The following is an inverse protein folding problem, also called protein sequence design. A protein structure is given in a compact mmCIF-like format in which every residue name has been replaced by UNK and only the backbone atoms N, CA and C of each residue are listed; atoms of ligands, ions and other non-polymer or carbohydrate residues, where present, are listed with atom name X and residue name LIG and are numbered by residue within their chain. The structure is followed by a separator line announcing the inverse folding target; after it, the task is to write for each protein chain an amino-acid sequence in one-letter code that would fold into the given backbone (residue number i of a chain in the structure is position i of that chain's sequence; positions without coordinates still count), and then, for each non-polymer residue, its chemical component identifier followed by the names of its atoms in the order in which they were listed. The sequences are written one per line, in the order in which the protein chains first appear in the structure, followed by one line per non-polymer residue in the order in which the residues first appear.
data_IF_431200941122
#
_entry.id   IF_431200941122
#
_cell.length_a   1.000
_cell.length_b   1.000
_cell.length_c   1.000
_cell.angle_alpha   90.00
_cell.angle_beta   90.00
_cell.angle_gamma   90.00
#
_symmetry.space_group_name_H-M   'P 1'
#
loop_
_entity.id
_entity.type
_entity.pdbx_description
1 polymer ?
#
# COMPACT_ATOMS: atom_id res chain seq x y z
N UNK A 1 30.61 7.48 -18.96
CA UNK A 1 29.34 7.08 -18.99
C UNK A 1 29.03 8.69 -18.26
N UNK A 2 27.59 8.97 -19.05
CA UNK A 2 26.69 9.91 -18.50
C UNK A 2 25.91 9.13 -17.29
N UNK A 3 25.20 9.97 -16.15
CA UNK A 3 24.86 9.62 -15.14
C UNK A 3 23.03 9.00 -15.64
N UNK A 4 22.64 8.13 -15.58
CA UNK A 4 21.68 7.18 -15.99
C UNK A 4 20.27 8.02 -15.56
N UNK A 5 19.19 8.68 -16.10
CA UNK A 5 17.90 9.24 -15.47
C UNK A 5 16.76 8.54 -15.47
N UNK A 6 16.24 8.38 -14.31
CA UNK A 6 15.09 7.29 -14.52
C UNK A 6 13.90 8.32 -14.24
N UNK A 7 12.33 8.43 -14.89
CA UNK A 7 11.21 9.23 -14.34
C UNK A 7 10.39 8.18 -14.03
N UNK A 8 10.25 8.08 -12.35
CA UNK A 8 9.46 7.29 -12.01
C UNK A 8 8.25 7.67 -11.53
N UNK A 9 6.68 7.33 -12.26
CA UNK A 9 5.56 8.16 -12.19
C UNK A 9 4.55 7.55 -11.63
N UNK A 10 4.14 8.41 -10.45
CA UNK A 10 3.39 7.61 -9.18
C UNK A 10 2.32 8.96 -8.53
N UNK A 11 1.40 8.57 -8.07
CA UNK A 11 -0.19 9.72 -7.39
C UNK A 11 -0.92 9.25 -7.45
N UNK A 12 -1.70 9.81 -6.84
CA UNK A 12 -3.25 9.81 -5.92
C UNK A 12 -3.33 9.49 -4.55
N UNK A 13 -2.36 8.22 -4.48
CA UNK A 13 -2.53 6.96 -2.98
C UNK A 13 -1.17 6.96 -2.43
N UNK A 14 -1.28 6.84 -1.53
CA UNK A 14 -0.15 5.98 -1.26
C UNK A 14 0.65 4.42 -1.07
N UNK A 15 -0.90 3.93 -1.62
CA UNK A 15 -0.21 2.68 -2.24
C UNK A 15 0.21 2.84 -3.56
N UNK A 16 0.60 3.56 -4.30
CA UNK A 16 1.15 4.07 -5.31
C UNK A 16 2.53 5.00 -5.11
N UNK A 17 2.41 5.96 -4.12
CA UNK A 17 3.66 6.58 -4.02
C UNK A 17 5.04 6.17 -3.25
N UNK A 18 4.76 4.80 -2.07
CA UNK A 18 5.74 4.31 -1.21
C UNK A 18 5.92 3.34 -1.80
N UNK A 19 5.95 2.39 -2.78
CA UNK A 19 6.51 1.58 -3.55
C UNK A 19 7.16 2.45 -4.87
N UNK A 20 6.98 3.32 -5.16
CA UNK A 20 7.79 4.28 -6.18
C UNK A 20 8.98 4.64 -5.20
N UNK A 21 8.42 5.47 -4.35
CA UNK A 21 9.47 5.81 -3.46
C UNK A 21 10.66 4.66 -3.06
N UNK A 22 10.32 3.37 -2.51
CA UNK A 22 11.44 2.38 -2.66
C UNK A 22 12.23 2.34 -3.63
N UNK A 23 11.52 1.91 -4.98
CA UNK A 23 12.33 2.30 -5.75
C UNK A 23 13.20 3.73 -6.54
N UNK A 24 12.69 4.74 -6.03
CA UNK A 24 13.26 5.65 -5.97
C UNK A 24 14.83 5.73 -5.43
N UNK A 25 14.66 5.41 -4.59
CA UNK A 25 15.63 5.55 -3.64
C UNK A 25 16.96 4.25 -3.70
N UNK A 26 16.42 3.26 -4.19
CA UNK A 26 17.03 2.13 -4.69
C UNK A 26 18.07 2.97 -5.91
N UNK A 27 17.59 3.11 -6.56
CA UNK A 27 18.15 4.31 -7.89
C UNK A 27 19.00 4.90 -7.63
N UNK A 28 18.66 5.58 -6.78
CA UNK A 28 19.18 6.78 -6.10
C UNK A 28 20.65 6.30 -5.48
N UNK A 29 20.55 5.16 -4.75
CA UNK A 29 21.61 4.53 -4.47
C UNK A 29 23.06 4.33 -5.09
N UNK A 30 22.24 3.62 -5.85
CA UNK A 30 22.66 2.99 -7.25
C UNK A 30 23.13 4.41 -8.39
N UNK A 31 23.29 5.71 -8.05
CA UNK A 31 23.75 7.00 -8.60
C UNK A 31 22.86 7.35 -9.97
N UNK A 32 21.99 6.74 -10.00
CA UNK A 32 20.85 7.13 -11.21
C UNK A 32 20.02 8.65 -10.69
N UNK A 33 19.94 9.45 -11.23
CA UNK A 33 19.58 11.09 -11.42
C UNK A 33 18.06 10.75 -11.61
N UNK A 34 16.62 10.53 -10.48
CA UNK A 34 15.55 10.53 -10.61
C UNK A 34 14.86 11.54 -10.58
N UNK A 35 13.87 11.32 -11.42
CA UNK A 35 12.83 12.45 -11.80
C UNK A 35 11.42 12.14 -11.09
N UNK A 36 10.61 12.95 -10.61
CA UNK A 36 9.11 12.25 -10.28
C UNK A 36 8.19 12.55 -10.77
N UNK A 37 7.27 11.83 -11.91
CA UNK A 37 5.58 12.73 -11.92
C UNK A 37 4.91 12.42 -11.27
N UNK A 38 4.54 13.35 -10.73
CA UNK A 38 2.61 13.53 -10.38
C UNK A 38 2.19 14.36 -10.34
N UNK A 39 0.84 14.52 -9.46
CA UNK A 39 -0.06 16.00 -10.13
C UNK A 39 0.43 16.96 -9.49
N UNK A 40 0.02 18.34 -9.55
CA UNK A 40 0.49 19.31 -8.67
C UNK A 40 0.05 19.46 -7.94
N UNK A 41 0.13 20.41 -6.93
CA UNK A 41 0.03 20.65 -5.61
C UNK A 41 -1.16 21.40 -5.52
N UNK A 42 -2.45 20.96 -4.85
CA UNK A 42 -2.23 19.95 -3.59
C UNK A 42 -2.50 18.86 -3.73
N UNK A 43 -1.35 18.09 -3.55
CA UNK A 43 -1.63 15.91 -3.88
C UNK A 43 -0.64 15.42 -3.06
N UNK A 44 -0.97 14.55 -2.47
CA UNK A 44 -0.05 13.68 -1.76
C UNK A 44 1.61 13.44 -2.25
N UNK A 45 1.67 13.26 -3.21
CA UNK A 45 2.91 13.10 -4.16
C UNK A 45 3.75 14.43 -3.97
N UNK A 46 3.02 15.55 -4.31
CA UNK A 46 3.39 16.77 -4.29
C UNK A 46 4.04 17.10 -3.35
N UNK A 47 3.72 16.61 -2.09
CA UNK A 47 4.00 17.04 -0.66
C UNK A 47 5.11 15.92 0.39
N UNK A 48 5.03 14.66 -0.54
CA UNK A 48 6.10 13.79 -0.05
C UNK A 48 7.01 14.42 -0.18
N UNK A 49 7.18 14.20 -1.73
CA UNK A 49 8.28 13.42 -2.97
C UNK A 49 9.51 14.71 -2.58
N UNK A 50 9.17 16.03 -2.54
CA UNK A 50 10.27 16.98 -2.59
C UNK A 50 10.80 17.51 -1.38
N UNK A 51 10.53 17.08 -0.05
CA UNK A 51 10.89 16.67 1.08
C UNK A 51 12.22 15.93 1.10
N UNK A 52 11.85 14.64 0.16
CA UNK A 52 12.62 13.45 -0.21
C UNK A 52 14.22 13.82 -0.61
N UNK A 53 14.14 14.64 -1.08
CA UNK A 53 15.30 15.41 -2.52
C UNK A 53 15.18 15.08 -3.73
N UNK A 54 13.77 14.38 -4.17
CA UNK A 54 13.94 14.33 -5.74
C UNK A 54 13.46 14.96 -6.48
N UNK A 55 13.47 15.58 -7.84
CA UNK A 55 13.93 16.32 -8.41
C UNK A 55 11.49 16.21 -9.11
N UNK A 56 10.60 16.56 -8.42
CA UNK A 56 9.31 16.74 -8.46
C UNK A 56 8.69 17.73 -10.10
N UNK A 57 8.28 16.59 -10.83
CA UNK A 57 7.41 17.58 -12.74
C UNK A 57 6.45 17.37 -12.42
N UNK A 58 5.64 18.29 -12.28
CA UNK A 58 3.97 18.41 -12.23
C UNK A 58 3.42 18.07 -13.74
N UNK A 59 2.52 17.45 -13.64
CA UNK A 59 1.53 16.75 -14.73
C UNK A 59 0.38 17.50 -14.44
N UNK A 60 -0.40 17.78 -15.02
CA UNK A 60 -1.94 18.44 -14.73
C UNK A 60 -3.03 17.25 -15.55
N UNK A 61 -3.00 15.90 -14.53
CA UNK A 61 -4.17 15.23 -14.63
C UNK A 61 -4.80 14.98 -13.64
N UNK A 62 -6.04 14.73 -13.36
CA UNK A 62 -6.43 14.40 -12.08
C UNK A 62 -7.59 12.99 -11.99
N UNK A 63 -7.85 12.25 -11.07
CA UNK A 63 -8.75 11.56 -11.16
C UNK A 63 -10.42 11.88 -11.30
N UNK A 64 -10.58 10.57 -12.23
CA UNK A 64 -12.12 11.03 -12.74
C UNK A 64 -13.51 10.52 -11.76
N UNK A 65 -13.49 9.58 -11.24
CA UNK A 65 -14.24 9.10 -10.26
C UNK A 65 -14.52 10.06 -9.82
N UNK A 66 -16.07 9.89 -9.40
CA UNK A 66 -16.94 10.87 -8.79
C UNK A 66 -16.77 12.19 -9.03
N UNK A 67 -16.59 12.61 -10.61
CA UNK A 67 -17.00 14.02 -11.16
C UNK A 67 -17.95 13.68 -11.87
N UNK A 68 -18.55 14.75 -11.73
CA UNK A 68 -19.73 15.31 -12.39
C UNK A 68 -19.71 14.50 -13.99
N UNK A 69 -21.30 14.90 -15.24
CA UNK A 69 -21.15 14.34 -16.19
C UNK A 69 -19.96 15.08 -17.23
N UNK A 70 -20.28 16.75 -16.68
CA UNK A 70 -19.35 17.42 -17.39
C UNK A 70 -17.45 17.47 -17.35
N UNK A 71 -17.20 17.09 -16.59
CA UNK A 71 -15.55 16.75 -16.44
C UNK A 71 -15.45 15.48 -17.45
N UNK A 72 -16.54 14.14 -17.30
CA UNK A 72 -16.25 12.88 -18.09
C UNK A 72 -16.44 13.85 -19.87
N UNK A 73 -17.22 14.74 -19.87
CA UNK A 73 -16.70 15.27 -21.59
C UNK A 73 -15.60 16.23 -21.90
N UNK A 74 -15.65 16.75 -20.94
CA UNK A 74 -14.12 17.67 -21.12
C UNK A 74 -12.87 16.42 -21.14
N UNK A 75 -12.62 15.03 -20.56
CA UNK A 75 -11.64 14.12 -20.40
C UNK A 75 -11.20 13.85 -21.80
N UNK A 76 -11.36 13.76 -22.93
CA UNK A 76 -10.73 13.77 -24.00
C UNK A 76 -9.50 14.99 -24.20
N UNK A 77 -9.81 16.03 -23.73
CA UNK A 77 -9.22 17.43 -24.09
C UNK A 77 -8.27 17.40 -22.23
N UNK A 78 -8.82 16.81 -21.66
CA UNK A 78 -7.68 17.13 -20.19
C UNK A 78 -7.13 16.09 -20.68
N UNK A 79 -7.13 14.80 -21.19
CA UNK A 79 -6.06 13.75 -21.37
C UNK A 79 -5.03 14.28 -22.50
N UNK A 80 -5.78 14.83 -23.80
CA UNK A 80 -4.35 15.24 -24.97
C UNK A 80 -3.89 16.54 -23.72
N UNK A 81 -3.58 17.40 -23.62
CA UNK A 81 -3.15 18.41 -22.54
C UNK A 81 -2.22 17.80 -21.30
N UNK A 82 -2.37 16.52 -21.33
CA UNK A 82 -2.09 15.85 -19.82
C UNK A 82 -0.53 14.91 -20.62
N UNK A 83 -1.09 14.43 -21.87
CA UNK A 83 -0.13 14.00 -22.88
C UNK A 83 0.92 14.77 -23.48
N UNK A 84 0.59 16.10 -23.63
CA UNK A 84 1.58 16.91 -24.15
C UNK A 84 2.66 17.53 -22.82
N UNK A 85 1.82 17.97 -22.19
CA UNK A 85 2.65 18.00 -20.97
C UNK A 85 3.76 16.77 -20.24
N UNK A 86 3.11 16.02 -20.50
CA UNK A 86 4.12 14.83 -20.30
C UNK A 86 5.53 14.88 -21.72
N UNK A 87 4.65 14.74 -22.89
CA UNK A 87 5.78 15.21 -23.75
C UNK A 87 6.75 16.04 -23.63
N UNK A 88 6.34 17.11 -23.42
CA UNK A 88 7.53 18.20 -23.46
C UNK A 88 8.11 17.55 -21.83
N UNK A 89 7.51 17.46 -20.87
CA UNK A 89 8.33 17.48 -20.17
C UNK A 89 9.81 16.09 -20.54
N UNK A 90 9.11 15.06 -20.81
CA UNK A 90 10.51 13.49 -21.43
C UNK A 90 11.29 14.29 -22.51
N UNK A 91 10.86 15.06 -23.40
CA UNK A 91 11.86 16.05 -24.10
C UNK A 91 12.88 16.87 -23.43
N UNK A 92 12.61 16.85 -22.50
CA UNK A 92 13.27 17.98 -21.14
C UNK A 92 13.67 17.15 -20.41
N UNK A 93 13.75 16.54 -19.62
CA UNK A 93 14.18 15.29 -18.88
C UNK A 93 15.29 14.30 -19.78
N UNK A 94 14.97 13.85 -21.29
CA UNK A 94 15.56 12.73 -21.85
C UNK A 94 15.60 11.67 -21.19
N UNK A 95 15.11 10.76 -19.77
CA UNK A 95 15.02 9.87 -18.92
C UNK A 95 15.50 8.59 -20.22
N UNK A 96 16.39 7.27 -19.37
CA UNK A 96 16.86 6.82 -19.89
C UNK A 96 15.83 5.34 -19.91
N UNK A 97 15.06 5.68 -18.38
CA UNK A 97 13.80 4.30 -18.25
C UNK A 97 12.55 5.29 -17.59
N UNK A 98 11.43 4.64 -17.88
CA UNK A 98 10.35 5.01 -17.09
C UNK A 98 9.77 4.18 -16.16
N UNK A 99 9.47 4.37 -15.18
CA UNK A 99 9.06 3.25 -14.02
C UNK A 99 7.46 3.97 -13.83
N UNK A 100 6.67 2.91 -14.14
CA UNK A 100 5.48 3.36 -13.43
C UNK A 100 4.46 2.60 -13.04
N UNK A 101 4.23 2.99 -11.83
CA UNK A 101 3.40 2.56 -10.39
C UNK A 101 1.99 2.25 -10.39
N UNK A 102 1.24 2.95 -11.72
CA UNK A 102 0.02 2.65 -11.95
C UNK A 102 -0.65 4.22 -11.08
N UNK A 103 -2.09 4.44 -10.93
CA UNK A 103 -2.72 5.39 -10.82
C UNK A 103 -3.16 6.38 -12.35
N UNK A 104 -3.89 7.31 -12.36
CA UNK A 104 -4.02 8.10 -13.35
C UNK A 104 -2.94 8.86 -14.10
N UNK A 105 -2.53 9.51 -13.29
CA UNK A 105 -0.94 10.25 -13.91
C UNK A 105 -0.20 9.43 -14.40
N UNK A 106 0.13 7.68 -14.31
CA UNK A 106 0.80 6.98 -15.21
C UNK A 106 0.95 6.74 -16.24
N UNK A 107 -0.66 7.15 -16.89
CA UNK A 107 -1.40 6.41 -17.97
C UNK A 107 -0.87 7.46 -19.65
N UNK A 108 -1.15 8.64 -19.11
CA UNK A 108 -0.47 9.83 -19.91
C UNK A 108 1.15 10.25 -20.05
N UNK A 109 1.80 9.57 -19.05
CA UNK A 109 3.42 10.08 -19.04
C UNK A 109 3.79 8.39 -19.75
N UNK A 110 3.31 7.15 -19.74
CA UNK A 110 4.36 6.10 -19.80
C UNK A 110 3.70 6.20 -21.43
N UNK A 111 2.04 6.55 -21.81
CA UNK A 111 2.00 6.30 -23.25
C UNK A 111 3.38 7.42 -24.45
N UNK A 112 3.16 8.30 -23.71
CA UNK A 112 3.88 9.66 -24.39
C UNK A 112 5.59 8.96 -24.29
N UNK A 113 6.36 8.58 -23.22
CA UNK A 113 7.22 7.99 -23.03
C UNK A 113 7.39 6.84 -24.19
N UNK A 114 6.75 5.75 -24.22
CA UNK A 114 6.39 4.59 -25.13
C UNK A 114 7.20 5.17 -26.37
N UNK A 115 6.15 6.17 -26.84
CA UNK A 115 5.83 7.17 -28.33
C UNK A 115 7.17 7.76 -28.24
N UNK A 116 8.07 7.88 -27.41
CA UNK A 116 9.43 8.83 -27.68
C UNK A 116 10.72 7.75 -27.51
N UNK A 117 10.22 6.87 -27.70
CA UNK A 117 11.54 5.42 -27.65
C UNK A 117 11.42 5.44 -26.51
N UNK A 118 11.42 5.65 -25.50
CA UNK A 118 11.69 5.04 -23.95
C UNK A 118 11.61 3.36 -23.32
N UNK A 119 11.97 3.29 -22.94
CA UNK A 119 11.30 2.02 -22.37
C UNK A 119 10.66 1.50 -20.96
N UNK A 120 9.73 1.66 -20.92
CA UNK A 120 8.25 1.61 -19.92
C UNK A 120 8.48 0.31 -18.76
N UNK A 121 9.19 0.17 -17.66
CA UNK A 121 8.92 -0.57 -16.61
C UNK A 121 7.49 -0.38 -16.08
N UNK A 122 6.72 -1.35 -15.98
CA UNK A 122 5.54 -1.24 -14.77
C UNK A 122 5.60 -1.90 -13.73
N UNK A 123 5.07 -1.86 -12.51
CA UNK A 123 4.91 -2.39 -11.73
C UNK A 123 3.62 -2.17 -11.23
N UNK A 124 2.48 -3.27 -10.78
CA UNK A 124 1.18 -3.47 -10.63
C UNK A 124 1.31 -3.63 -8.63
N UNK A 125 0.59 -3.08 -7.90
CA UNK A 125 0.40 -3.06 -6.48
C UNK A 125 -0.84 -3.85 -6.23
N UNK A 126 -1.71 -3.88 -6.92
CA UNK A 126 -3.25 -4.95 -6.38
C UNK A 126 -2.86 -6.05 -6.93
N UNK A 127 -3.76 -6.76 -6.30
CA UNK A 127 -4.64 -8.22 -6.88
C UNK A 127 -5.39 -8.26 -8.13
N UNK A 128 -5.87 -7.03 -8.54
CA UNK A 128 -6.51 -6.62 -9.47
C UNK A 128 -6.10 -5.10 -10.06
N UNK A 129 -5.32 -5.74 -11.32
CA UNK A 129 -5.01 -4.98 -11.90
C UNK A 129 -5.74 -3.15 -12.43
N UNK A 130 -5.25 -2.04 -12.09
CA UNK A 130 -6.00 -0.77 -12.47
C UNK A 130 -5.76 -0.98 -13.68
N UNK A 131 -6.87 0.33 -14.48
CA UNK A 131 -7.15 -0.10 -16.00
C UNK A 131 -5.92 0.73 -16.80
N UNK A 132 -5.19 1.54 -15.69
CA UNK A 132 -3.87 2.37 -16.39
C UNK A 132 -2.82 1.44 -16.82
N UNK A 133 -2.57 0.57 -15.66
CA UNK A 133 -1.74 -0.45 -16.00
C UNK A 133 -2.05 -1.87 -16.98
N UNK A 134 -3.38 -1.94 -16.47
CA UNK A 134 -3.93 -3.16 -17.96
C UNK A 134 -3.34 -2.00 -19.33
N UNK A 135 -3.68 -1.28 -19.78
CA UNK A 135 -3.03 -0.06 -21.24
C UNK A 135 -1.79 -0.60 -21.04
N UNK A 136 -1.45 -0.03 -20.41
CA UNK A 136 -0.11 0.41 -20.39
C UNK A 136 1.12 -0.97 -20.62
N UNK A 137 0.77 -1.68 -19.89
CA UNK A 137 0.91 -3.42 -20.05
C UNK A 137 1.05 -3.94 -21.14
N UNK A 138 0.35 -3.42 -21.91
CA UNK A 138 0.54 -3.99 -24.01
C UNK A 138 1.32 -3.54 -24.40
N UNK A 139 2.06 -2.79 -24.22
CA UNK A 139 3.51 -1.65 -24.56
C UNK A 139 4.72 -1.64 -23.94
N UNK A 140 4.79 -1.83 -22.85
CA UNK A 140 5.85 -1.62 -21.63
C UNK A 140 6.67 -2.93 -21.69
N UNK A 141 7.94 -2.60 -21.42
CA UNK A 141 9.07 -3.59 -21.98
C UNK A 141 9.20 -4.47 -20.72
N UNK A 142 8.79 -4.25 -19.59
CA UNK A 142 8.81 -5.55 -17.99
C UNK A 142 7.70 -5.33 -17.06
N UNK A 143 7.29 -6.12 -16.82
CA UNK A 143 5.81 -5.72 -16.06
C UNK A 143 6.58 -7.01 -14.61
N UNK A 144 6.17 -6.56 -13.61
CA UNK A 144 5.92 -6.86 -12.26
C UNK A 144 4.48 -6.45 -11.66
N UNK A 145 4.67 -7.34 -10.31
CA UNK A 145 3.18 -7.39 -9.61
C UNK A 145 3.78 -7.50 -8.52
N UNK A 146 2.82 -6.95 -7.24
CA UNK A 146 2.62 -7.71 -5.98
C UNK A 146 2.07 -8.99 -5.70
N UNK A 147 1.05 -9.46 -6.56
CA UNK A 147 0.28 -10.53 -6.28
C UNK A 147 0.68 -11.26 -7.80
N UNK A 148 0.80 -13.00 -7.51
CA UNK A 148 0.39 -13.34 -8.76
C UNK A 148 -0.61 -13.37 -9.70
N UNK A 149 -0.41 -13.46 -11.36
CA UNK A 149 -1.49 -13.38 -12.17
C UNK A 149 -2.18 -12.09 -11.73
N UNK A 150 -1.43 -10.72 -11.61
CA UNK A 150 -2.32 -9.39 -11.57
C UNK A 150 -2.28 -9.00 -12.75
N UNK A 151 -1.16 -9.00 -13.61
CA UNK A 151 -1.12 -9.19 -14.79
C UNK A 151 -0.75 -9.83 -15.96
N UNK A 152 -1.21 -10.02 -17.56
CA UNK A 152 -0.55 -11.07 -18.30
C UNK A 152 0.82 -10.71 -18.65
N UNK A 153 1.32 -11.51 -18.11
CA UNK A 153 3.59 -11.53 -18.45
C UNK A 153 4.02 -10.95 -17.46
N UNK A 154 3.43 -10.78 -16.25
CA UNK A 154 3.59 -10.12 -15.37
C UNK A 154 4.38 -11.03 -14.10
N UNK A 155 5.62 -10.59 -13.34
CA UNK A 155 6.59 -11.20 -12.75
C UNK A 155 6.26 -11.13 -11.49
N UNK A 156 5.47 -11.79 -10.86
CA UNK A 156 5.51 -11.54 -9.42
C UNK A 156 6.52 -11.30 -8.52
N UNK A 157 6.52 -9.95 -8.32
CA UNK A 157 8.18 -9.78 -7.32
C UNK A 157 8.03 -9.37 -6.22
N UNK A 158 6.46 -9.00 -5.80
CA UNK A 158 5.87 -8.27 -4.49
C UNK A 158 5.87 -7.16 -4.66
N UNK A 159 5.38 -6.08 -3.49
CA UNK A 159 5.46 -4.68 -3.34
C UNK A 159 6.93 -3.96 -3.01
N UNK A 160 7.24 -3.30 -3.42
CA UNK A 160 8.56 -2.42 -2.88
C UNK A 160 8.11 -2.24 -1.93
N UNK A 161 9.44 -2.47 -0.89
CA UNK A 161 8.83 -1.80 0.75
C UNK A 161 9.64 -0.78 1.00
N UNK A 162 9.27 0.12 1.95
CA UNK A 162 9.93 0.52 2.39
C UNK A 162 11.02 0.22 3.53
N UNK A 163 12.24 0.32 3.53
CA UNK A 163 13.24 -0.40 4.42
C UNK A 163 12.76 -0.72 5.67
N UNK A 164 11.97 0.13 6.36
CA UNK A 164 11.85 -0.07 7.97
C UNK A 164 11.34 -1.52 8.14
N UNK A 165 10.31 -1.83 7.11
CA UNK A 165 9.63 -3.01 7.15
C UNK A 165 10.80 -4.62 6.70
N UNK A 166 11.74 -4.56 5.96
CA UNK A 166 12.64 -5.76 5.30
C UNK A 166 13.27 -5.93 6.70
N UNK A 167 13.93 -5.30 7.67
CA UNK A 167 14.93 -6.19 8.74
C UNK A 167 14.75 -5.97 10.08
N UNK A 168 13.10 -7.37 9.78
CA UNK A 168 12.51 -7.45 11.91
C UNK A 168 12.55 -9.06 11.84
N UNK A 169 12.77 -9.50 13.36
CA UNK A 169 13.22 -10.58 13.35
C UNK A 169 12.31 -11.84 12.77
N UNK A 170 12.17 -13.40 12.63
CA UNK A 170 11.66 -14.31 12.61
C UNK A 170 10.02 -14.12 13.46
N UNK A 171 9.17 -14.36 12.76
CA UNK A 171 7.75 -14.62 13.77
C UNK A 171 8.34 -15.21 15.18
N UNK A 172 8.93 -16.47 14.97
CA UNK A 172 9.01 -17.95 15.71
C UNK A 172 9.81 -16.77 16.64
N UNK A 173 10.76 -16.35 16.63
CA UNK A 173 12.00 -15.09 17.39
C UNK A 173 11.22 -13.79 18.57
N UNK A 174 10.26 -13.28 17.65
CA UNK A 174 9.55 -12.42 18.37
C UNK A 174 8.33 -12.51 19.20
N UNK A 175 7.96 -14.31 19.14
CA UNK A 175 6.56 -14.68 19.68
C UNK A 175 7.17 -15.33 21.39
N UNK A 176 8.84 -15.63 21.26
CA UNK A 176 9.44 -16.21 22.10
C UNK A 176 9.23 -15.94 23.37
N UNK A 177 8.61 -16.32 24.70
CA UNK A 177 8.49 -15.46 25.93
C UNK A 177 7.81 -14.77 25.80
N UNK A 178 6.58 -14.40 24.77
CA UNK A 178 5.49 -13.78 24.99
C UNK A 178 4.66 -14.09 26.04
N UNK A 179 4.30 -13.25 27.34
CA UNK A 179 3.06 -13.63 28.25
C UNK A 179 2.42 -12.24 28.47
N UNK A 180 1.23 -12.64 29.07
CA UNK A 180 -0.38 -11.54 29.73
C UNK A 180 -1.08 -11.31 28.44
N UNK A 181 -1.28 -10.14 27.91
CA UNK A 181 -2.46 -10.16 27.38
C UNK A 181 -2.13 -10.33 26.01
N UNK A 182 -2.75 -10.48 24.79
CA UNK A 182 -2.73 -10.03 23.50
C UNK A 182 -2.14 -9.15 22.95
N UNK A 183 -1.50 -8.26 22.33
CA UNK A 183 -1.19 -7.25 21.83
C UNK A 183 -2.13 -7.20 20.29
N UNK A 184 -2.91 -5.98 20.48
CA UNK A 184 -3.19 -6.00 18.88
C UNK A 184 -3.07 -4.63 18.70
N UNK A 185 -2.62 -4.38 17.29
CA UNK A 185 -2.40 -2.89 16.17
C UNK A 185 -3.61 -2.75 15.95
N UNK A 186 -4.02 -1.63 15.56
CA UNK A 186 -5.20 -1.32 14.44
C UNK A 186 -5.25 -0.13 13.63
N UNK A 187 -4.58 -0.57 12.38
CA UNK A 187 -4.48 0.36 11.14
C UNK A 187 -5.61 0.53 10.20
N UNK A 188 -6.15 1.69 10.74
CA UNK A 188 -7.05 2.22 9.52
C UNK A 188 -6.73 2.65 8.03
N UNK A 189 -5.66 2.89 8.28
CA UNK A 189 -4.79 3.47 6.69
C UNK A 189 -4.69 5.28 7.19
N UNK A 190 -4.58 6.23 6.23
CA UNK A 190 -4.34 7.09 6.16
C UNK A 190 -5.70 8.02 6.54
N UNK A 191 -6.71 7.43 6.21
CA UNK A 191 -8.29 8.49 6.57
C UNK A 191 -8.48 7.56 7.35
N UNK A 192 -7.99 6.49 8.08
CA UNK A 192 -8.70 6.02 9.24
C UNK A 192 -9.83 4.75 8.61
N UNK A 193 -10.53 4.09 9.53
CA UNK A 193 -11.33 3.08 9.23
C UNK A 193 -12.55 3.34 9.90
N UNK A 194 -13.65 4.09 9.59
CA UNK A 194 -14.60 4.55 10.42
C UNK A 194 -15.34 3.12 10.89
N UNK A 195 -15.55 1.68 10.43
CA UNK A 195 -16.44 0.73 10.68
C UNK A 195 -15.35 0.34 11.90
N UNK A 196 -14.15 0.16 11.58
CA UNK A 196 -13.60 -0.82 12.48
C UNK A 196 -13.28 0.23 14.02
N UNK A 197 -13.40 1.00 14.11
CA UNK A 197 -13.64 3.03 14.99
C UNK A 197 -14.48 2.34 15.92
N UNK A 198 -15.88 2.16 14.73
CA UNK A 198 -17.18 1.88 15.71
C UNK A 198 -17.24 0.65 16.17
N UNK A 199 -16.51 -0.52 15.89
CA UNK A 199 -17.22 -1.39 16.26
C UNK A 199 -15.88 -2.47 17.21
N UNK A 200 -14.98 -2.04 17.14
CA UNK A 200 -13.86 -2.89 17.75
C UNK A 200 -14.31 -2.36 19.39
N UNK A 201 -14.18 -0.95 19.62
CA UNK A 201 -13.98 -0.67 21.28
C UNK A 201 -15.99 -1.43 21.67
N UNK A 202 -16.78 -1.86 21.05
CA UNK A 202 -18.01 -2.28 21.64
C UNK A 202 -17.46 -3.84 21.53
N UNK A 203 -16.35 -4.58 20.55
CA UNK A 203 -16.62 -6.08 21.10
C UNK A 203 -15.49 -6.17 21.91
N UNK A 204 -14.43 -5.12 21.95
CA UNK A 204 -13.51 -5.44 23.41
C UNK A 204 -14.92 -5.24 24.65
N UNK A 205 -15.75 -4.03 24.61
CA UNK A 205 -16.78 -4.56 25.61
C UNK A 205 -17.37 -5.81 26.26
N UNK A 206 -17.93 -6.23 25.18
CA UNK A 206 -17.69 -7.95 25.31
C UNK A 206 -16.97 -8.69 26.12
N UNK A 207 -15.83 -8.73 25.82
CA UNK A 207 -14.76 -9.70 26.47
C UNK A 207 -14.49 -9.32 28.10
N UNK A 208 -14.74 -10.63 28.30
CA UNK A 208 -13.95 -10.62 30.03
C UNK A 208 -12.80 -9.10 30.62
N UNK A 209 -12.81 -8.73 31.41
CA UNK A 209 -11.59 -7.79 31.42
C UNK A 209 -10.05 -8.57 31.68
N UNK A 210 -10.41 -9.51 32.27
CA UNK A 210 -8.91 -9.94 32.23
C UNK A 210 -8.60 -10.88 31.17
N UNK A 211 -9.30 -11.26 29.94
CA UNK A 211 -9.44 -11.71 28.96
C UNK A 211 -8.90 -10.37 27.72
N UNK A 212 -8.96 -9.59 27.66
CA UNK A 212 -9.21 -8.51 27.21
C UNK A 212 -7.71 -7.88 26.06
N UNK A 213 -7.33 -7.72 24.93
CA UNK A 213 -6.26 -7.72 24.20
C UNK A 213 -5.46 -6.36 25.00
N UNK A 214 -4.25 -5.81 25.12
CA UNK A 214 -4.05 -4.18 24.82
C UNK A 214 -4.14 -4.20 23.95
N UNK A 215 -4.37 -2.78 22.96
CA UNK A 215 -4.62 -1.73 22.26
C UNK A 215 -4.17 -0.81 22.22
N UNK A 216 -3.37 -1.11 20.63
CA UNK A 216 -2.88 0.25 20.16
C UNK A 216 -3.70 0.42 18.70
N UNK A 217 -4.67 1.85 18.34
CA UNK A 217 -5.55 1.73 17.46
C UNK A 217 -5.32 3.53 17.24
N UNK A 218 -4.94 3.21 15.93
CA UNK A 218 -5.04 3.91 14.76
C UNK A 218 -6.39 4.61 14.75
N UNK A 219 -7.20 5.61 14.58
CA UNK A 219 -8.00 6.29 14.06
C UNK A 219 -8.49 6.92 13.25
N UNK A 220 -7.08 7.78 12.62
CA UNK A 220 -7.37 8.94 11.97
C UNK A 220 -7.31 9.90 12.43
N UNK A 221 -6.58 11.00 11.99
CA UNK A 221 -6.68 12.33 12.52
C UNK A 221 -8.15 12.84 12.66
N UNK A 222 -9.29 12.57 11.54
CA UNK A 222 -10.17 13.30 11.59
C UNK A 222 -11.17 12.64 12.38
N UNK A 223 -11.11 11.36 13.09
CA UNK A 223 -11.87 10.54 13.87
C UNK A 223 -11.60 10.09 15.02
N UNK A 224 -10.26 10.75 15.58
CA UNK A 224 -9.77 10.40 17.15
C UNK A 224 -10.37 10.57 18.00
N UNK A 225 -11.17 12.31 18.05
CA UNK A 225 -12.13 12.28 19.01
C UNK A 225 -13.35 11.16 19.16
N UNK A 226 -13.77 10.94 18.01
CA UNK A 226 -14.94 10.25 18.15
C UNK A 226 -14.59 8.54 18.29
N UNK A 227 -13.20 8.07 18.03
CA UNK A 227 -12.53 7.33 18.41
C UNK A 227 -12.35 7.53 19.98
N UNK A 228 -11.54 8.37 20.49
CA UNK A 228 -11.93 8.46 21.80
C UNK A 228 -13.42 8.10 22.83
N UNK A 229 -14.11 8.70 22.11
CA UNK A 229 -15.46 8.87 22.93
C UNK A 229 -16.29 7.29 22.66
N UNK A 230 -16.25 6.65 22.03
CA UNK A 230 -16.12 5.47 21.63
C UNK A 230 -15.33 4.39 22.49
N UNK A 231 -14.96 4.82 23.03
CA UNK A 231 -13.76 3.11 23.56
C UNK A 231 -14.14 4.31 25.20
N UNK A 232 -14.50 5.31 25.71
CA UNK A 232 -14.98 5.76 27.01
C UNK A 232 -16.59 4.80 26.70
N UNK A 233 -17.18 5.44 25.90
CA UNK A 233 -18.78 4.72 26.32
C UNK A 233 -18.89 3.14 26.48
N UNK A 234 -17.94 2.33 25.64
CA UNK A 234 -17.35 0.94 25.88
C UNK A 234 -17.04 0.67 27.33
N UNK A 235 -16.22 1.76 28.38
CA UNK A 235 -15.93 1.29 29.64
C UNK A 235 -14.83 0.50 29.65
N UNK A 236 -13.50 0.50 28.34
CA UNK A 236 -12.62 -0.20 27.51
C UNK A 236 -11.30 0.83 27.38
N UNK A 237 -10.15 1.04 27.90
CA UNK A 237 -8.94 1.07 27.77
C UNK A 237 -7.86 0.66 26.43
N UNK A 238 -7.71 1.81 25.65
CA UNK A 238 -6.65 1.80 24.25
C UNK A 238 -5.78 2.90 24.36
N UNK A 239 -4.65 2.58 23.55
CA UNK A 239 -3.47 3.52 23.13
C UNK A 239 -4.04 4.56 21.95
N UNK A 240 -4.72 5.32 21.53
CA UNK A 240 -5.50 5.75 21.04
C UNK A 240 -3.96 6.56 20.64
N UNK A 241 -4.29 6.87 18.95
CA UNK A 241 -3.09 7.86 17.79
C UNK A 241 -4.29 7.83 16.06
N UNK A 242 -3.45 9.59 16.08
CA UNK A 242 -3.94 9.84 14.91
C UNK A 242 -3.78 8.94 13.61
N UNK A 243 -1.74 8.80 14.05
CA UNK A 243 -0.86 8.29 12.86
C UNK A 243 0.16 7.41 14.12
N UNK A 244 0.54 6.21 13.49
CA UNK A 244 1.74 5.49 14.04
C UNK A 244 2.61 5.81 13.54
N UNK A 245 3.68 6.45 14.42
CA UNK A 245 5.26 6.87 13.41
C UNK A 245 5.66 5.86 12.46
N UNK A 246 5.99 4.51 13.55
CA UNK A 246 6.43 3.55 13.14
C UNK A 246 5.59 2.18 12.89
N UNK A 247 5.11 2.25 11.95
CA UNK A 247 4.59 1.58 11.53
C UNK A 247 4.68 -0.36 11.82
N UNK A 248 6.22 -0.11 11.12
CA UNK A 248 6.78 -1.70 10.83
C UNK A 248 7.13 -2.36 12.79
N UNK A 249 7.63 -1.43 13.32
CA UNK A 249 8.09 -1.38 14.76
C UNK A 249 6.21 -2.38 15.44
N UNK A 250 5.56 -1.22 15.31
CA UNK A 250 4.16 -1.42 15.98
C UNK A 250 3.61 -2.58 15.31
N UNK A 251 3.69 -3.31 14.01
CA UNK A 251 3.61 -4.87 13.09
C UNK A 251 4.13 -5.71 14.43
N UNK A 252 5.57 -5.53 14.38
CA UNK A 252 6.53 -6.36 14.67
C UNK A 252 6.34 -6.73 16.37
N UNK A 253 5.79 -5.60 16.84
CA UNK A 253 5.52 -6.03 18.24
C UNK A 253 4.00 -6.53 18.62
N UNK A 254 3.57 -6.38 17.31
CA UNK A 254 2.07 -6.83 17.75
C UNK A 254 2.02 -8.79 17.71
N UNK A 255 0.70 -8.98 18.28
CA UNK A 255 0.65 -10.14 18.19
C UNK A 255 -0.80 -10.81 17.11
N UNK A 256 -1.21 -9.35 16.72
CA UNK A 256 -2.48 -9.77 15.99
C UNK A 256 -2.32 -8.11 15.60
N UNK A 257 -3.01 -8.07 13.91
CA UNK A 257 -2.72 -6.67 13.71
C UNK A 257 -4.33 -6.61 13.00
N UNK A 258 -5.43 -5.76 13.02
CA UNK A 258 -6.52 -5.55 12.68
C UNK A 258 -6.64 -4.03 11.57
N UNK A 259 -6.88 -4.76 10.07
CA UNK A 259 -6.13 -3.39 9.08
C UNK A 259 -7.13 -3.27 8.11
N UNK A 260 -7.44 -2.09 6.93
CA UNK A 260 -7.77 -2.72 6.08
C UNK A 260 -6.65 -3.17 4.96
N UNK A 261 -7.29 -4.00 3.77
CA UNK A 261 -6.26 -4.61 3.20
C UNK A 261 -5.83 -3.99 1.69
N UNK A 262 -5.25 -2.71 1.81
CA UNK A 262 -4.34 -2.33 1.09
C UNK A 262 -3.05 -3.33 0.44
N UNK A 263 -2.66 -2.89 -1.00
CA UNK A 263 -1.62 -3.85 -1.33
C UNK A 263 -0.37 -3.77 -0.94
N UNK A 264 0.01 -1.99 -0.06
CA UNK A 264 0.73 -2.23 1.27
C UNK A 264 0.97 -2.74 2.07
N UNK A 265 -0.48 -2.90 2.73
CA UNK A 265 -0.77 -3.02 4.31
C UNK A 265 -0.70 -4.80 4.32
N UNK A 266 -1.18 -5.32 3.49
CA UNK A 266 -1.38 -6.71 2.87
C UNK A 266 0.28 -7.43 3.19
N UNK A 267 1.76 -6.73 2.01
CA UNK A 267 2.78 -6.59 1.49
C UNK A 267 3.32 -6.80 3.19
N UNK A 268 3.12 -5.54 3.62
CA UNK A 268 4.12 -5.16 4.82
C UNK A 268 3.66 -6.00 6.25
N UNK A 269 2.53 -6.72 6.06
CA UNK A 269 1.67 -7.91 6.93
C UNK A 269 3.14 -8.56 6.44
N UNK A 270 3.27 -9.40 5.28
CA UNK A 270 3.60 -10.70 4.69
C UNK A 270 5.15 -9.91 5.68
N UNK A 271 5.68 -9.27 5.23
CA UNK A 271 7.56 -9.00 5.34
C UNK A 271 7.81 -9.14 6.79
N UNK A 272 7.02 -8.46 7.82
CA UNK A 272 7.09 -8.51 9.22
C UNK A 272 6.77 -9.72 9.60
N UNK A 273 6.31 -10.43 8.94
CA UNK A 273 5.13 -12.18 9.41
C UNK A 273 4.19 -11.36 10.75
N UNK A 274 3.48 -11.34 10.73
CA UNK A 274 1.97 -11.22 11.61
C UNK A 274 0.68 -11.28 10.96
N UNK A 275 -0.23 -11.95 12.31
CA UNK A 275 -1.19 -12.65 12.32
C UNK A 275 -2.01 -10.96 11.76
N UNK A 276 -2.82 -11.49 10.84
CA UNK A 276 -3.64 -10.41 10.27
C UNK A 276 -5.08 -10.66 10.46
N UNK A 277 -6.48 -9.76 11.49
CA UNK A 277 -7.71 -9.92 10.85
C UNK A 277 -7.90 -8.72 9.69
N UNK A 278 -7.99 -8.66 8.18
CA UNK A 278 -8.30 -7.86 7.29
C UNK A 278 -9.80 -7.35 6.76
N UNK A 279 -10.26 -6.77 7.39
CA UNK A 279 -11.30 -5.79 7.08
C UNK A 279 -11.24 -5.08 5.59
N UNK A 280 -11.61 -5.93 4.53
CA UNK A 280 -11.46 -4.72 3.22
C UNK A 280 -12.46 -3.62 3.07
N UNK A 281 -12.35 -2.68 2.43
CA UNK A 281 -12.91 -1.04 2.25
C UNK A 281 -14.05 -1.64 1.20
N UNK A 282 -15.46 -1.39 1.32
CA UNK A 282 -16.38 -2.04 0.52
C UNK A 282 -16.58 -1.20 -1.19
N UNK A 283 -16.10 0.13 -0.91
CA UNK A 283 -15.94 0.83 -1.90
C UNK A 283 -14.86 1.19 -2.40
N UNK A 284 -14.02 0.22 -2.28
CA UNK A 284 -12.30 -0.28 -3.11
C UNK A 284 -12.61 -0.53 -4.85
N UNK A 285 -12.11 0.16 -5.29
CA UNK A 285 -12.24 0.22 -6.71
C UNK A 285 -12.18 -1.37 -7.66
N UNK A 286 -13.19 -2.02 -7.65
CA UNK A 286 -13.12 -3.42 -8.34
C UNK A 286 -12.86 -4.08 -7.38
N UNK A 287 -13.25 -3.95 -6.44
CA UNK A 287 -13.28 -4.57 -4.76
C UNK A 287 -11.30 -5.56 -4.99
N UNK A 288 -10.09 -4.89 -5.38
CA UNK A 288 -9.04 -4.98 -5.11
C UNK A 288 -8.91 -5.06 -3.98
N UNK A 289 -9.51 -4.89 -2.47
CA UNK A 289 -8.96 -5.29 -1.27
C UNK A 289 -9.50 -6.41 -0.68
N UNK A 290 -10.43 -6.60 -1.32
CA UNK A 290 -10.67 -8.62 -0.48
C UNK A 290 -9.71 -9.30 -1.48
N UNK A 291 -9.43 -9.03 -2.89
CA UNK A 291 -8.50 -10.04 -3.41
C UNK A 291 -7.07 -9.84 -2.74
N UNK A 292 -7.18 -8.52 -2.25
CA UNK A 292 -5.42 -7.98 -1.97
C UNK A 292 -5.51 -9.13 -0.33
N UNK A 293 -7.02 -9.47 0.59
CA UNK A 293 -6.73 -10.02 1.87
C UNK A 293 -7.35 -11.63 1.41
N UNK A 294 -7.42 -12.02 0.21
CA UNK A 294 -7.33 -13.34 -0.33
C UNK A 294 -6.25 -14.05 -0.32
N UNK A 295 -5.04 -13.16 -0.94
CA UNK A 295 -3.58 -13.75 -0.86
C UNK A 295 -2.85 -14.19 0.20
N UNK A 296 -3.16 -13.40 1.13
CA UNK A 296 -3.08 -13.88 2.82
C UNK A 296 -3.90 -14.94 3.82
N UNK A 297 -5.03 -14.99 3.57
CA UNK A 297 -6.25 -15.60 4.12
C UNK A 297 -6.53 -17.27 3.65
N UNK A 298 -6.35 -17.27 2.22
CA UNK A 298 -6.42 -18.36 1.48
C UNK A 298 -5.23 -19.16 1.90
N UNK A 299 -4.37 -18.62 2.03
CA UNK A 299 -2.76 -19.68 3.05
C UNK A 299 -3.09 -19.93 4.19
N UNK A 300 -4.08 -19.44 4.74
CA UNK A 300 -4.23 -19.17 6.42
C UNK A 300 -3.03 -18.34 7.11
N UNK A 301 -2.79 -17.49 6.19
CA UNK A 301 -1.76 -16.66 6.92
C UNK A 301 -2.64 -15.21 7.67
N UNK A 302 -3.29 -15.46 7.96
CA UNK A 302 -4.56 -13.90 8.54
C UNK A 302 -6.00 -14.71 7.52
N UNK A 303 -6.82 -13.73 8.42
CA UNK A 303 -8.13 -13.68 8.29
C UNK A 303 -9.41 -12.60 7.66
N UNK A 304 -10.01 -13.01 6.44
CA UNK A 304 -10.86 -11.74 5.96
C UNK A 304 -12.25 -11.81 6.75
N UNK A 305 -12.28 -10.59 6.67
CA UNK A 305 -13.64 -10.65 7.34
C UNK A 305 -14.63 -9.55 6.95
N UNK A 306 -15.36 -9.83 5.93
CA UNK A 306 -15.95 -8.76 4.79
C UNK A 306 -16.52 -7.90 5.92
N UNK A 307 -16.80 -6.25 5.59
CA UNK A 307 -16.83 -5.10 6.19
C UNK A 307 -18.86 -5.36 6.51
N UNK A 308 -19.62 -5.95 5.94
CA UNK A 308 -20.79 -6.20 6.31
C UNK A 308 -20.98 -7.23 7.40
N UNK A 309 -20.20 -7.46 7.75
CA UNK A 309 -20.73 -9.17 8.60
C UNK A 309 -19.66 -8.62 10.06
N UNK A 310 -19.34 -7.21 9.91
CA UNK A 310 -18.48 -7.08 10.84
C UNK A 310 -19.45 -6.23 12.14
N UNK A 311 -19.80 -6.87 12.76
CA UNK A 311 -20.61 -6.58 14.19
C UNK A 311 -19.31 -6.83 15.39
N UNK A 312 -19.63 -6.38 16.72
CA UNK A 312 -19.16 -6.36 17.90
C UNK A 312 -18.95 -7.98 18.65
N UNK A 313 -20.00 -9.03 18.88
CA UNK A 313 -20.29 -10.20 18.57
C UNK A 313 -19.61 -10.69 17.81
N UNK A 314 -19.51 -10.68 16.51
CA UNK A 314 -18.61 -12.11 15.85
C UNK A 314 -16.95 -11.40 16.02
N UNK A 315 -16.67 -10.21 16.23
CA UNK A 315 -15.94 -9.81 16.54
C UNK A 315 -14.64 -10.43 17.55
N UNK A 316 -15.71 -9.68 18.82
CA UNK A 316 -15.22 -10.36 20.05
C UNK A 316 -15.24 -11.88 20.05
N UNK A 317 -16.19 -12.78 19.84
CA UNK A 317 -16.21 -14.20 19.40
C UNK A 317 -14.83 -14.63 18.90
N UNK A 318 -14.41 -13.70 17.68
CA UNK A 318 -12.89 -14.39 16.84
C UNK A 318 -11.95 -13.40 17.75
N UNK A 319 -11.89 -12.58 17.95
CA UNK A 319 -10.51 -12.29 19.60
C UNK A 319 -10.80 -12.89 20.55
N UNK A 320 -11.55 -14.17 21.24
CA UNK A 320 -11.51 -14.58 22.19
C UNK A 320 -10.75 -15.97 22.04
N UNK A 321 -11.29 -16.64 20.75
CA UNK A 321 -10.67 -17.42 19.72
C UNK A 321 -9.44 -17.53 19.36
N UNK A 322 -8.54 -16.20 19.54
CA UNK A 322 -7.19 -16.39 19.01
C UNK A 322 -6.46 -16.58 20.00
N UNK A 323 -5.70 -17.58 19.82
CA UNK A 323 -4.28 -17.68 20.71
C UNK A 323 -3.37 -17.64 20.14
N UNK A 324 -1.86 -17.55 20.88
CA UNK A 324 -1.05 -17.20 20.36
C UNK A 324 0.07 -18.10 19.33
N UNK A 325 -0.39 -19.44 19.73
CA UNK A 325 0.04 -20.05 18.83
C UNK A 325 -0.37 -20.18 17.64
N UNK A 326 -1.93 -20.01 17.47
CA UNK A 326 -2.67 -19.63 16.30
C UNK A 326 -2.07 -18.86 15.69
N UNK A 327 -2.01 -17.46 15.97
CA UNK A 327 -1.28 -16.27 15.29
C UNK A 327 -0.15 -15.98 15.02
N UNK A 328 1.16 -17.31 15.90
CA UNK A 328 2.32 -17.52 15.32
C UNK A 328 2.00 -18.52 14.10
N UNK A 329 1.19 -19.71 13.97
CA UNK A 329 1.38 -19.92 12.98
C UNK A 329 0.62 -19.49 11.56
N UNK A 330 0.05 -18.70 12.10
CA UNK A 330 -1.01 -17.23 10.84
C UNK A 330 0.65 -16.45 10.23
N UNK A 331 1.27 -16.28 11.22
CA UNK A 331 2.60 -15.29 11.17
C UNK A 331 3.61 -15.95 10.55
N UNK A 332 3.63 -17.10 10.44
CA UNK A 332 4.93 -17.75 9.95
C UNK A 332 4.49 -17.76 8.30
N UNK A 333 2.86 -18.29 8.13
CA UNK A 333 2.92 -18.82 6.76
C UNK A 333 2.12 -17.57 5.81
N UNK A 334 2.64 -15.85 6.82
CA UNK A 334 2.61 -14.72 6.22
C UNK A 334 4.26 -14.26 5.89
N UNK A 335 5.28 -14.74 6.55
CA UNK A 335 5.92 -14.80 6.39
C UNK A 335 7.34 -15.55 5.75
N UNK A 336 6.26 -17.28 5.27
CA UNK A 336 6.79 -17.69 4.31
C UNK A 336 6.53 -16.48 2.53
N UNK A 337 5.48 -15.88 2.47
CA UNK A 337 4.59 -14.97 1.55
C UNK A 337 5.29 -14.28 0.70
N UNK A 338 6.28 -13.50 1.95
CA UNK A 338 7.30 -12.45 1.76
C UNK A 338 7.89 -12.24 0.54
N UNK A 339 7.95 -11.07 -0.36
CA UNK A 339 8.94 -10.79 -1.41
C UNK A 339 9.86 -9.25 -0.54
N UNK A 340 10.68 -9.55 -0.57
CA UNK A 340 11.16 -8.19 0.13
C UNK A 340 12.31 -7.62 -0.42
N UNK A 341 12.87 -8.41 -2.35
CA UNK A 341 13.82 -7.89 -3.12
C UNK A 341 13.20 -7.20 -3.98
N UNK A 342 11.39 -6.70 -3.97
CA UNK A 342 11.35 -6.03 -4.98
C UNK A 342 11.65 -4.96 -5.70
N UNK A 343 11.98 -4.01 -4.77
CA UNK A 343 12.80 -2.80 -5.38
C UNK A 343 13.92 -2.97 -6.36
N UNK A 344 15.24 -3.92 -6.03
CA UNK A 344 15.97 -4.27 -6.24
C UNK A 344 16.10 -4.97 -7.40
N UNK A 345 14.85 -5.70 -7.82
CA UNK A 345 14.58 -6.27 -8.95
C UNK A 345 13.77 -5.24 -10.09
N UNK A 346 13.17 -4.49 -9.69
CA UNK A 346 12.62 -3.70 -10.87
C UNK A 346 14.19 -2.46 -11.32
N UNK A 347 14.56 -2.06 -9.73
CA UNK A 347 16.06 -1.27 -10.21
C UNK A 347 16.95 -1.93 -11.14
N UNK A 348 17.07 -3.41 -10.94
CA UNK A 348 18.18 -4.09 -11.74
C UNK A 348 17.20 -4.43 -13.28
N UNK A 349 15.88 -4.56 -13.57
CA UNK A 349 15.59 -4.41 -14.89
C UNK A 349 15.66 -2.98 -15.31
N UNK A 350 15.48 -1.87 -14.74
CA UNK A 350 15.92 -0.59 -15.48
C UNK A 350 17.51 -0.27 -16.03
N UNK A 351 18.80 -1.26 -15.23
CA UNK A 351 19.62 -1.24 -15.85
C UNK A 351 19.65 -2.28 -17.32
N UNK A 352 18.82 -3.46 -17.17
CA UNK A 352 19.22 -4.40 -18.14
C UNK A 352 18.36 -3.99 -19.52
N UNK A 353 17.17 -2.47 -19.56
CA UNK A 353 16.73 -1.87 -20.64
C UNK A 353 17.60 -1.00 -20.73
N UNK A 354 19.01 -0.69 -20.78
CA UNK A 354 20.03 0.07 -20.79
C UNK A 354 21.26 -0.29 -21.58
N UNK A 355 21.38 -1.71 -21.17
CA UNK A 355 22.52 -2.39 -22.12
C UNK A 355 21.99 -3.13 -23.27
#
# INVERSE_FOLDING_TARGET
MSTPTALVMAGGTGGHIFPGLAIAEVLRGQGWQVHWMGAPHPSMESQLIPPKGFNFEAVRFGGLRGKGKLTLLLLPWRLLQAMMQSLKLIRRIKPDVLVGLGGYITFPGGLMGVASGRPLILHEQNAIAGMANQWLGKISHRIFSSFPNALPKGEWVGNPLRAEFLNHPEPARRYAGRTGPLRVVVMGGSLGAQAINTVLPKALALIPVQDRPSVLHQGGEKHLNDLAMAYKQAGVEAELTAFIDNPAQAMAQADLVICRSGASTVSEIAAIGVAAVMVPFPFAVDDHQTMNAQFLSAQGAGWLLAQHELSAQLLANQLQNLTRDLLLQAAEKAYGLRKTDAAEKIAQACREVLA
#
